data_IF_346178768422
#
_entry.id   IF_346178768422
#
_cell.length_a   1.000
_cell.length_b   1.000
_cell.length_c   1.000
_cell.angle_alpha   90.00
_cell.angle_beta   90.00
_cell.angle_gamma   90.00
#
_symmetry.space_group_name_H-M   'P 1'
#
loop_
_entity.id
_entity.type
_entity.pdbx_description
1 polymer ?
#
# COMPACT_ATOMS: atom_id res chain seq x y z
N UNK A 1 65.02 12.29 20.66
CA UNK A 1 63.98 10.85 21.24
C UNK A 1 62.79 11.72 20.20
N UNK A 2 62.08 11.38 19.25
CA UNK A 2 61.51 11.98 18.68
C UNK A 2 59.81 11.78 18.92
N UNK A 3 58.92 12.64 18.94
CA UNK A 3 57.89 13.00 19.39
C UNK A 3 57.24 12.97 17.32
N UNK A 4 56.44 12.01 16.97
CA UNK A 4 55.97 12.78 15.92
C UNK A 4 55.54 11.97 14.66
N UNK A 5 54.33 11.06 14.93
CA UNK A 5 53.90 10.37 13.62
C UNK A 5 52.43 9.50 14.19
N UNK A 6 51.38 10.13 14.75
CA UNK A 6 50.18 10.01 14.89
C UNK A 6 49.03 10.61 14.66
N UNK A 7 49.01 11.50 13.49
CA UNK A 7 47.96 11.82 13.35
C UNK A 7 47.60 12.25 11.84
N UNK A 8 47.43 11.16 10.84
CA UNK A 8 47.20 10.90 9.45
C UNK A 8 46.41 9.87 9.03
N UNK A 9 45.58 9.11 9.96
CA UNK A 9 45.01 7.85 8.98
C UNK A 9 43.56 8.05 9.64
N UNK A 10 42.44 9.17 10.07
CA UNK A 10 40.93 8.92 10.05
C UNK A 10 40.62 9.85 8.85
N UNK A 11 41.01 10.02 7.90
CA UNK A 11 40.63 10.83 6.87
C UNK A 11 40.19 9.75 5.54
N UNK A 12 39.55 8.37 6.02
CA UNK A 12 39.45 6.96 5.38
C UNK A 12 37.52 7.11 4.90
N UNK A 13 36.73 7.79 4.35
CA UNK A 13 35.56 7.54 3.71
C UNK A 13 34.90 7.88 4.51
N UNK A 14 34.36 8.98 4.54
CA UNK A 14 32.16 9.66 4.48
C UNK A 14 32.25 9.55 3.46
N UNK A 15 31.99 8.38 2.95
CA UNK A 15 30.89 8.41 1.65
C UNK A 15 29.60 9.31 2.09
N UNK A 16 29.29 9.91 1.68
CA UNK A 16 27.83 10.63 1.86
C UNK A 16 26.62 9.29 1.52
N UNK A 17 26.30 9.06 2.53
CA UNK A 17 25.14 8.22 2.69
C UNK A 17 23.80 8.82 1.29
N UNK A 18 24.40 8.52 0.06
CA UNK A 18 23.30 8.71 -0.86
C UNK A 18 22.06 8.37 -0.31
N UNK A 19 20.91 9.58 0.00
CA UNK A 19 19.69 9.00 0.39
C UNK A 19 18.76 8.77 -0.84
N UNK A 20 18.74 7.46 -0.53
CA UNK A 20 17.44 6.60 -1.26
C UNK A 20 16.46 6.98 -1.87
N UNK A 21 16.28 7.60 -2.73
CA UNK A 21 15.44 8.26 -3.55
C UNK A 21 14.27 7.53 -4.65
N UNK A 22 13.07 7.95 -4.54
CA UNK A 22 12.49 7.48 -5.84
C UNK A 22 13.10 8.35 -7.20
N UNK A 23 13.48 7.58 -7.76
CA UNK A 23 14.31 8.58 -9.26
C UNK A 23 13.13 8.08 -10.45
N UNK A 24 13.17 8.68 -11.71
CA UNK A 24 12.80 8.34 -12.71
C UNK A 24 13.96 8.37 -13.44
N UNK A 25 14.21 6.83 -13.90
CA UNK A 25 14.79 6.52 -15.31
C UNK A 25 14.53 6.64 -16.68
N UNK A 26 14.88 7.28 -17.69
CA UNK A 26 13.67 7.72 -18.90
C UNK A 26 14.69 7.57 -19.99
N UNK A 27 14.96 6.46 -21.17
CA UNK A 27 15.18 6.46 -22.21
C UNK A 27 14.14 6.30 -23.27
N UNK A 28 15.05 6.46 -24.61
CA UNK A 28 14.31 5.97 -26.05
C UNK A 28 15.36 5.56 -26.41
N UNK A 29 15.73 3.97 -26.88
CA UNK A 29 16.55 3.29 -27.84
C UNK A 29 16.51 3.30 -29.39
N UNK A 30 14.95 3.67 -29.72
CA UNK A 30 14.60 3.63 -30.52
C UNK A 30 13.71 2.76 -31.06
N UNK A 31 13.40 1.44 -30.26
CA UNK A 31 12.48 0.82 -30.31
C UNK A 31 11.30 1.24 -29.35
N UNK A 32 11.47 1.84 -28.66
CA UNK A 32 10.80 2.40 -27.09
C UNK A 32 11.46 3.66 -26.20
N UNK A 33 10.25 4.35 -26.08
CA UNK A 33 10.56 5.14 -25.13
C UNK A 33 9.95 4.85 -24.08
N UNK A 34 10.73 4.73 -22.62
CA UNK A 34 10.04 3.96 -21.76
C UNK A 34 10.48 5.07 -20.55
N UNK A 35 10.05 4.74 -19.36
CA UNK A 35 9.89 5.72 -18.30
C UNK A 35 9.81 4.88 -17.06
N UNK A 36 10.78 4.63 -16.09
CA UNK A 36 10.86 4.01 -15.36
C UNK A 36 10.91 4.78 -14.03
N UNK A 37 10.06 4.35 -12.83
CA UNK A 37 9.98 4.87 -11.51
C UNK A 37 10.97 4.17 -10.32
N UNK A 38 11.71 4.17 -10.18
CA UNK A 38 12.33 2.92 -9.01
C UNK A 38 12.95 3.43 -7.39
N UNK A 39 12.66 2.29 -6.59
CA UNK A 39 13.36 3.01 -5.36
C UNK A 39 14.27 1.81 -5.22
N UNK A 40 15.60 2.28 -5.59
CA UNK A 40 16.88 0.94 -5.11
C UNK A 40 16.61 0.34 -3.83
N UNK A 41 16.38 -1.74 -4.33
CA UNK A 41 16.22 -1.92 -3.14
C UNK A 41 14.86 -2.76 -2.64
N UNK A 42 13.55 -1.95 -2.95
CA UNK A 42 12.55 -2.25 -2.35
C UNK A 42 11.41 -3.11 -2.96
N UNK A 43 12.11 -3.60 -4.27
CA UNK A 43 11.46 -4.41 -4.93
C UNK A 43 9.63 -3.89 -5.20
N UNK A 44 9.67 -2.48 -5.87
CA UNK A 44 8.73 -1.95 -5.93
C UNK A 44 8.71 -0.92 -7.55
N UNK A 45 7.95 -0.69 -8.56
CA UNK A 45 8.65 -0.25 -9.78
C UNK A 45 7.08 0.32 -10.45
N UNK A 46 7.23 1.46 -10.75
CA UNK A 46 5.99 2.03 -11.83
C UNK A 46 7.24 2.18 -13.45
N UNK A 47 6.58 1.58 -14.26
CA UNK A 47 7.01 1.71 -15.60
C UNK A 47 5.52 2.03 -16.43
N UNK A 48 6.21 3.18 -17.42
CA UNK A 48 5.42 3.40 -18.58
C UNK A 48 6.55 2.53 -20.18
N UNK A 49 5.70 2.33 -21.04
CA UNK A 49 6.06 2.10 -22.25
C UNK A 49 5.83 2.70 -23.59
N UNK A 50 6.57 3.37 -24.80
CA UNK A 50 5.59 3.81 -25.54
C UNK A 50 6.68 3.58 -26.91
N UNK A 51 5.77 3.16 -28.09
CA UNK A 51 6.80 3.47 -29.42
C UNK A 51 7.30 3.96 -29.77
N UNK A 52 8.69 4.11 -29.81
CA UNK A 52 9.53 4.97 -30.58
C UNK A 52 9.37 5.41 -31.83
N UNK A 53 9.19 6.82 -31.62
CA UNK A 53 8.64 7.22 -32.97
C UNK A 53 10.01 6.94 -33.90
N UNK A 54 11.22 6.38 -33.50
CA UNK A 54 12.14 6.06 -34.43
C UNK A 54 11.51 4.71 -35.10
N UNK A 55 10.66 3.92 -34.54
CA UNK A 55 10.60 3.35 -34.99
C UNK A 55 11.17 1.52 -35.37
N UNK A 56 12.28 1.43 -34.45
CA UNK A 56 13.27 0.61 -34.87
C UNK A 56 13.07 -0.93 -34.96
N UNK A 57 13.00 -1.75 -34.99
CA UNK A 57 12.89 -3.47 -35.16
C UNK A 57 12.81 -3.76 -33.53
N UNK A 58 12.06 -4.44 -33.24
CA UNK A 58 12.01 -5.09 -31.64
C UNK A 58 13.41 -5.57 -31.40
N UNK A 59 13.60 -6.55 -32.40
CA UNK A 59 15.18 -7.15 -32.32
C UNK A 59 16.29 -6.89 -32.41
N UNK A 60 15.97 -5.22 -33.08
CA UNK A 60 17.38 -4.70 -33.10
C UNK A 60 17.80 -4.00 -31.39
N UNK A 61 16.82 -3.91 -31.04
CA UNK A 61 16.88 -3.02 -29.52
C UNK A 61 16.57 -3.84 -28.50
N UNK A 62 16.71 -5.57 -28.60
CA UNK A 62 16.46 -6.42 -27.64
C UNK A 62 15.12 -6.43 -26.48
N UNK A 63 13.94 -5.74 -27.31
CA UNK A 63 12.41 -5.25 -26.48
C UNK A 63 11.86 -6.07 -27.35
N UNK A 64 11.85 -7.44 -27.33
CA UNK A 64 11.30 -8.30 -28.15
C UNK A 64 10.19 -9.46 -27.34
N UNK A 65 10.60 -9.29 -25.47
CA UNK A 65 10.43 -9.63 -24.37
C UNK A 65 9.87 -9.22 -23.94
N UNK A 66 9.59 -7.76 -23.87
CA UNK A 66 9.16 -7.21 -22.43
C UNK A 66 7.81 -6.92 -22.41
N UNK A 67 7.34 -6.70 -21.31
CA UNK A 67 5.96 -6.44 -21.02
C UNK A 67 5.47 -5.03 -20.88
N UNK A 68 4.55 -4.81 -21.57
CA UNK A 68 4.49 -3.41 -22.24
C UNK A 68 3.04 -2.91 -21.70
N UNK A 69 2.65 -1.71 -20.92
CA UNK A 69 1.69 -1.05 -20.44
C UNK A 69 1.05 -0.53 -21.90
N UNK A 70 -0.67 -0.67 -21.68
CA UNK A 70 -1.07 -0.04 -22.46
C UNK A 70 -0.96 1.99 -22.75
N UNK A 71 -1.37 2.65 -23.90
CA UNK A 71 -0.89 4.01 -23.40
C UNK A 71 -1.85 4.52 -22.27
N UNK A 72 -1.46 5.19 -22.07
CA UNK A 72 -1.31 6.28 -20.74
C UNK A 72 -1.89 5.91 -19.69
N UNK A 73 -0.85 4.25 -19.36
CA UNK A 73 -1.29 3.68 -18.32
C UNK A 73 0.61 3.29 -17.63
N UNK A 74 0.06 3.43 -16.08
CA UNK A 74 1.38 3.04 -15.46
C UNK A 74 1.43 1.51 -15.36
N UNK A 75 2.25 0.26 -15.51
CA UNK A 75 2.09 -1.02 -14.92
C UNK A 75 2.82 -0.89 -13.70
N UNK A 76 2.37 -1.17 -12.49
CA UNK A 76 2.87 -1.02 -11.48
C UNK A 76 3.41 -3.01 -10.48
N UNK A 77 4.59 -2.76 -10.26
CA UNK A 77 5.52 -3.78 -10.34
C UNK A 77 5.44 -4.37 -8.83
N UNK A 78 5.88 -5.17 -8.25
CA UNK A 78 6.04 -5.79 -7.05
C UNK A 78 6.53 -6.83 -7.49
N UNK A 79 8.46 -6.91 -6.63
CA UNK A 79 9.11 -8.22 -7.08
C UNK A 79 8.44 -9.26 -5.86
N UNK A 80 9.02 -10.41 -6.00
CA UNK A 80 9.31 -11.54 -4.93
C UNK A 80 9.12 -11.34 -3.43
N UNK A 81 10.63 -11.03 -3.03
CA UNK A 81 10.85 -10.15 -1.80
C UNK A 81 9.91 -9.14 -1.32
N UNK A 82 8.91 -8.55 -1.86
CA UNK A 82 7.80 -7.87 -1.49
C UNK A 82 6.66 -8.19 -1.39
N UNK A 83 6.45 -8.68 -2.61
CA UNK A 83 4.94 -9.93 -2.52
C UNK A 83 5.30 -10.98 -2.57
N UNK A 84 5.00 -11.97 -1.99
CA UNK A 84 5.38 -13.25 -2.41
C UNK A 84 4.78 -14.22 -3.52
N UNK A 85 5.50 -14.79 -4.14
CA UNK A 85 4.79 -15.39 -5.62
C UNK A 85 4.18 -16.83 -5.31
N UNK A 86 3.58 -16.67 -4.26
CA UNK A 86 2.78 -18.40 -3.40
C UNK A 86 1.73 -18.58 -3.99
N UNK A 87 1.51 -17.77 -5.08
CA UNK A 87 -0.05 -18.14 -5.24
C UNK A 87 0.25 -17.61 -7.15
N UNK A 88 -0.94 -18.19 -8.02
CA UNK A 88 -0.52 -17.75 -9.43
C UNK A 88 -1.76 -16.34 -9.81
N UNK A 89 -2.03 -15.79 -8.59
CA UNK A 89 -2.86 -13.95 -8.79
C UNK A 89 -3.26 -13.90 -7.22
N UNK A 90 -2.77 -12.47 -7.30
CA UNK A 90 -3.40 -11.20 -5.97
C UNK A 90 -4.15 -10.48 -5.90
N UNK A 91 -5.17 -10.79 -5.61
CA UNK A 91 -6.62 -9.63 -5.56
C UNK A 91 -6.72 -9.13 -3.85
N UNK A 92 -5.87 -9.12 -3.06
CA UNK A 92 -5.86 -9.08 -1.97
C UNK A 92 -4.54 -7.35 -1.06
N UNK A 93 -4.20 -7.07 -2.78
CA UNK A 93 -3.16 -5.95 -2.60
C UNK A 93 -3.84 -4.99 -2.36
N UNK A 94 -3.56 -3.71 -1.48
CA UNK A 94 -4.12 -2.53 -1.21
C UNK A 94 -2.96 -1.36 -0.12
N UNK A 95 -2.75 -0.69 -1.21
CA UNK A 95 -2.15 0.69 -1.30
C UNK A 95 -2.83 1.98 -0.47
N UNK A 96 -2.41 1.93 0.61
CA UNK A 96 -2.84 3.41 1.10
C UNK A 96 -1.80 4.61 1.21
N UNK A 97 -2.61 5.38 0.41
CA UNK A 97 -1.98 6.40 -0.08
C UNK A 97 -2.42 7.40 1.21
N UNK A 98 -1.22 8.16 1.73
CA UNK A 98 -1.60 9.16 2.94
C UNK A 98 -2.76 8.05 4.35
N UNK A 99 -4.44 8.39 4.17
CA UNK A 99 -4.55 7.97 4.93
C UNK A 99 -6.05 7.36 4.03
N UNK A 100 -5.97 7.20 2.62
CA UNK A 100 -6.85 6.71 1.34
C UNK A 100 -6.26 5.14 1.01
N UNK A 101 -6.96 4.01 1.44
CA UNK A 101 -7.21 3.18 0.69
C UNK A 101 -7.26 2.78 -0.66
N UNK A 102 -6.35 2.58 -1.47
CA UNK A 102 -6.58 1.96 -2.79
C UNK A 102 -6.61 0.87 -3.10
N UNK A 103 -7.73 -0.41 -2.78
CA UNK A 103 -7.01 -1.87 -3.49
C UNK A 103 -6.61 -1.99 -5.33
N UNK A 104 -5.76 -2.59 -5.06
CA UNK A 104 -4.80 -2.77 -6.91
C UNK A 104 -6.47 -3.62 -7.12
N UNK A 105 -6.16 -3.51 -8.62
CA UNK A 105 -6.87 -5.07 -9.40
C UNK A 105 -6.22 -6.14 -9.08
N UNK A 106 -6.87 -7.43 -9.61
CA UNK A 106 -6.31 -8.69 -9.81
C UNK A 106 -5.20 -8.95 -10.82
N UNK A 107 -3.43 -8.88 -9.52
CA UNK A 107 -2.35 -9.08 -10.41
C UNK A 107 -1.95 -10.22 -10.62
N UNK A 108 -1.41 -10.49 -11.65
CA UNK A 108 -1.26 -11.69 -12.40
C UNK A 108 0.69 -12.16 -12.04
N UNK A 109 0.95 -12.81 -12.00
CA UNK A 109 2.53 -13.43 -11.64
C UNK A 109 2.92 -13.52 -12.89
N UNK A 110 3.99 -12.43 -13.33
CA UNK A 110 5.03 -12.76 -14.49
C UNK A 110 5.84 -13.44 -14.26
N UNK A 111 6.22 -14.41 -14.88
CA UNK A 111 7.11 -15.30 -15.35
C UNK A 111 8.12 -15.06 -15.53
N UNK A 112 8.07 -14.20 -17.30
CA UNK A 112 9.28 -13.53 -18.04
C UNK A 112 9.84 -12.65 -17.06
N UNK A 113 8.99 -11.89 -16.04
CA UNK A 113 9.76 -10.64 -15.45
C UNK A 113 9.80 -10.71 -13.86
N UNK A 114 9.58 -11.66 -13.44
CA UNK A 114 9.90 -12.28 -12.62
C UNK A 114 8.80 -11.31 -11.06
N UNK A 115 7.99 -10.72 -12.00
CA UNK A 115 7.35 -9.41 -10.83
C UNK A 115 5.72 -9.93 -11.05
N UNK A 116 4.82 -9.54 -9.93
CA UNK A 116 3.75 -9.17 -10.07
C UNK A 116 3.37 -8.06 -10.86
N UNK A 117 2.32 -8.19 -11.43
CA UNK A 117 1.80 -7.02 -12.57
C UNK A 117 0.51 -6.60 -12.83
N UNK A 118 0.47 -5.15 -12.33
CA UNK A 118 -0.87 -4.33 -12.64
C UNK A 118 -0.85 -2.82 -13.79
N UNK A 119 -1.72 -3.09 -14.58
CA UNK A 119 -1.62 -2.07 -14.89
C UNK A 119 -3.00 -1.11 -15.10
N UNK A 120 -2.21 0.48 -14.24
CA UNK A 120 -3.32 1.31 -13.83
C UNK A 120 -3.30 2.86 -14.61
N UNK A 121 -4.60 2.98 -15.17
CA UNK A 121 -4.12 4.49 -15.65
C UNK A 121 -3.73 5.62 -15.19
N UNK A 122 -2.94 6.35 -16.05
CA UNK A 122 -2.39 7.46 -15.20
C UNK A 122 -3.19 8.38 -14.82
N UNK A 123 -4.55 8.06 -14.88
CA UNK A 123 -5.41 9.42 -14.59
C UNK A 123 -6.33 8.59 -13.10
N UNK A 124 -5.60 7.40 -12.82
CA UNK A 124 -6.32 6.96 -11.95
C UNK A 124 -6.21 7.49 -10.45
N UNK A 125 -7.30 7.40 -9.53
CA UNK A 125 -7.24 7.94 -8.34
C UNK A 125 -6.00 7.94 -7.64
N UNK A 126 -5.43 6.44 -7.16
CA UNK A 126 -4.44 6.24 -6.71
C UNK A 126 -2.94 6.68 -7.41
N UNK A 127 -2.81 7.21 -8.66
CA UNK A 127 -1.30 7.43 -9.00
C UNK A 127 -1.77 8.93 -8.83
N UNK A 128 -2.77 9.47 -9.53
CA UNK A 128 -3.01 11.23 -8.85
C UNK A 128 -2.36 11.26 -7.47
N UNK A 129 -2.96 10.59 -6.63
CA UNK A 129 -2.71 10.61 -4.86
C UNK A 129 -1.22 10.41 -4.83
N UNK A 130 -0.73 9.24 -5.49
CA UNK A 130 1.00 8.87 -4.96
C UNK A 130 1.95 10.56 -5.61
N UNK A 131 1.33 11.10 -6.22
CA UNK A 131 2.20 11.98 -6.97
C UNK A 131 2.39 13.45 -5.86
N UNK A 132 1.15 13.33 -4.71
CA UNK A 132 1.68 14.56 -4.10
C UNK A 132 1.58 13.82 -2.35
N UNK A 133 1.57 12.10 -2.07
CA UNK A 133 1.77 11.90 -0.88
C UNK A 133 2.94 12.20 -0.01
N UNK A 134 2.43 12.16 1.12
CA UNK A 134 3.64 12.25 2.20
C UNK A 134 3.81 10.88 2.99
N UNK A 135 2.94 9.51 2.92
CA UNK A 135 3.24 8.69 3.11
C UNK A 135 2.47 7.31 2.53
N UNK A 136 3.37 6.42 2.51
CA UNK A 136 2.19 5.03 1.19
C UNK A 136 2.84 3.95 2.02
N UNK A 137 1.40 3.41 2.23
CA UNK A 137 2.12 1.98 2.83
C UNK A 137 1.37 0.74 2.08
N UNK A 138 1.86 -0.09 1.93
CA UNK A 138 1.47 -1.86 1.34
C UNK A 138 1.01 -2.78 2.09
N UNK A 139 -0.02 -3.06 1.89
CA UNK A 139 -1.10 -4.20 2.71
C UNK A 139 -0.90 -5.04 1.74
N UNK A 140 -0.96 -6.34 1.99
CA UNK A 140 -0.68 -7.41 1.28
C UNK A 140 -1.49 -8.68 1.91
N UNK A 141 -2.62 -9.04 1.64
CA UNK A 141 -3.71 -9.56 2.67
C UNK A 141 -3.71 -9.39 4.09
N UNK A 142 -3.41 -10.32 4.88
CA UNK A 142 -3.42 -9.94 6.18
C UNK A 142 -1.90 -10.28 7.27
N UNK A 143 -1.05 -9.82 5.59
CA UNK A 143 0.53 -9.56 6.30
C UNK A 143 0.45 -8.47 6.81
N UNK A 144 1.68 -8.59 7.41
CA UNK A 144 2.25 -6.82 8.08
C UNK A 144 2.12 -5.94 6.73
N UNK A 145 1.74 -4.68 7.09
CA UNK A 145 2.04 -4.25 6.28
C UNK A 145 3.63 -2.83 6.21
N UNK A 146 3.77 -2.74 5.02
CA UNK A 146 4.97 -2.13 4.24
C UNK A 146 5.48 -0.87 4.09
N UNK A 147 5.77 0.16 5.63
CA UNK A 147 6.20 1.38 5.35
C UNK A 147 7.09 1.93 3.69
N UNK A 148 6.49 2.52 2.98
CA UNK A 148 7.02 2.54 1.43
C UNK A 148 7.62 4.28 1.80
N UNK A 149 9.18 4.48 1.31
CA UNK A 149 9.75 5.69 1.58
C UNK A 149 9.22 6.12 0.56
N UNK A 150 8.60 7.48 0.56
CA UNK A 150 8.18 8.27 -0.38
C UNK A 150 8.75 9.65 -1.18
N UNK A 151 10.20 9.97 -0.48
CA UNK A 151 10.93 10.76 -0.90
C UNK A 151 11.20 10.41 -2.60
N UNK A 152 10.79 11.58 -3.59
CA UNK A 152 11.16 11.80 -4.67
C UNK A 152 10.22 10.99 -5.60
N UNK A 153 9.32 10.77 -5.37
CA UNK A 153 8.17 9.61 -5.73
C UNK A 153 7.27 10.44 -6.45
N UNK A 154 6.82 11.70 -5.83
CA UNK A 154 5.86 12.27 -7.29
C UNK A 154 6.60 12.65 -8.54
N UNK A 155 7.84 13.66 -7.81
CA UNK A 155 8.57 14.43 -8.92
C UNK A 155 9.13 13.22 -10.08
N UNK A 156 9.37 11.95 -9.50
CA UNK A 156 9.97 10.62 -10.57
C UNK A 156 8.30 10.61 -11.19
N UNK A 157 7.16 10.23 -10.88
CA UNK A 157 6.01 9.55 -11.31
C UNK A 157 5.95 10.62 -12.43
N UNK A 158 5.62 11.86 -12.54
CA UNK A 158 5.71 12.86 -13.03
C UNK A 158 6.45 12.99 -14.28
N UNK A 159 7.87 12.87 -13.89
CA UNK A 159 8.76 12.89 -14.91
C UNK A 159 8.92 11.88 -15.85
N UNK A 160 8.56 10.42 -15.45
CA UNK A 160 8.21 9.22 -16.34
C UNK A 160 6.77 9.44 -17.31
N UNK A 161 5.58 9.70 -16.27
CA UNK A 161 4.23 10.16 -17.21
C UNK A 161 4.77 11.26 -18.51
N UNK A 162 5.41 12.42 -18.02
CA UNK A 162 5.32 13.26 -19.76
C UNK A 162 5.94 12.71 -20.18
N UNK A 163 7.35 12.51 -20.58
CA UNK A 163 8.14 11.36 -20.69
C UNK A 163 7.15 10.42 -22.09
N UNK A 164 6.34 9.54 -21.61
CA UNK A 164 6.33 8.40 -21.71
C UNK A 164 4.76 9.47 -23.06
N UNK A 165 3.97 10.02 -22.20
CA UNK A 165 2.97 10.54 -22.60
C UNK A 165 3.24 11.63 -23.98
N UNK A 166 4.36 12.20 -23.90
CA UNK A 166 5.23 12.91 -25.03
C UNK A 166 4.94 12.09 -26.62
N UNK A 167 5.52 10.70 -26.12
CA UNK A 167 6.42 9.88 -27.25
C UNK A 167 4.84 9.10 -27.94
N UNK A 168 3.58 9.12 -26.82
CA UNK A 168 2.16 8.49 -27.33
C UNK A 168 1.45 9.24 -28.10
N UNK A 169 1.46 10.38 -27.94
CA UNK A 169 1.06 11.79 -28.54
C UNK A 169 1.73 11.67 -30.13
N UNK A 170 3.20 11.62 -30.09
CA UNK A 170 3.78 11.43 -31.25
C UNK A 170 3.56 10.29 -32.39
N UNK A 171 3.11 9.63 -31.26
CA UNK A 171 2.79 8.32 -32.40
C UNK A 171 1.40 7.73 -32.21
N UNK A 172 0.40 9.21 -32.65
CA UNK A 172 -0.69 9.14 -32.67
C UNK A 172 -1.50 8.49 -31.77
N UNK A 173 -1.34 8.33 -30.42
CA UNK A 173 -1.91 8.00 -29.18
C UNK A 173 -2.70 9.20 -28.80
N UNK A 174 -4.05 9.29 -28.66
CA UNK A 174 -3.98 10.91 -28.31
C UNK A 174 -4.62 10.23 -26.65
N UNK A 175 -3.94 11.87 -25.90
CA UNK A 175 -4.39 12.16 -24.50
C UNK A 175 -5.43 11.16 -24.18
N UNK A 176 -5.70 10.70 -23.13
CA UNK A 176 -7.57 10.34 -22.60
C UNK A 176 -8.20 11.59 -21.84
N UNK A 177 -9.33 11.72 -22.19
CA UNK A 177 -10.05 13.26 -20.91
C UNK A 177 -9.22 12.88 -19.91
N UNK A 178 -9.10 14.51 -19.28
CA UNK A 178 -8.36 14.20 -17.55
C UNK A 178 -7.02 14.17 -17.85
N UNK A 179 -6.55 13.61 -18.65
CA UNK A 179 -4.96 13.61 -18.93
C UNK A 179 -4.44 15.18 -19.26
N UNK A 180 -3.83 15.76 -18.42
CA UNK A 180 -3.65 16.77 -18.14
C UNK A 180 -2.26 17.15 -17.57
N UNK A 181 -1.61 18.23 -17.07
CA UNK A 181 -0.39 18.74 -16.53
C UNK A 181 -1.05 18.49 -15.09
N UNK A 182 -0.78 17.59 -14.01
CA UNK A 182 -1.01 17.32 -12.80
C UNK A 182 0.31 18.33 -11.87
N UNK A 183 -0.62 19.46 -12.44
CA UNK A 183 -0.10 20.74 -11.56
C UNK A 183 -0.41 20.68 -10.48
N UNK A 184 0.53 20.80 -9.23
CA UNK A 184 -0.45 20.88 -7.48
C UNK A 184 -1.05 22.75 -8.03
N UNK A 185 -2.17 22.17 -8.94
CA UNK A 185 -3.57 23.18 -9.02
C UNK A 185 -3.79 22.48 -7.46
N UNK A 186 -4.33 23.19 -6.85
CA UNK A 186 -4.93 23.27 -5.23
C UNK A 186 -5.32 21.98 -4.75
N UNK A 187 -4.81 20.48 -4.85
CA UNK A 187 -5.92 19.62 -4.17
C UNK A 187 -6.82 20.64 -2.98
N UNK A 188 -8.07 20.45 -2.93
CA UNK A 188 -8.63 21.10 -1.65
C UNK A 188 -7.74 20.72 -0.56
N UNK A 189 -7.74 21.52 0.18
CA UNK A 189 -6.53 21.27 1.46
C UNK A 189 -6.33 19.72 1.71
N UNK A 190 -5.94 18.52 1.37
CA UNK A 190 -5.80 17.33 2.07
C UNK A 190 -5.65 17.48 3.47
N UNK A 191 -6.45 17.31 4.31
CA UNK A 191 -5.82 17.35 5.56
C UNK A 191 -4.40 16.72 5.81
N UNK A 192 -3.39 17.71 6.05
CA UNK A 192 -2.36 17.21 5.62
C UNK A 192 -1.60 16.58 7.01
N UNK A 193 -1.44 15.03 6.53
CA UNK A 193 -1.33 14.02 7.49
C UNK A 193 -0.04 14.91 8.81
N UNK A 194 -0.28 14.69 9.76
CA UNK A 194 1.19 15.06 10.63
C UNK A 194 1.98 13.47 10.54
N UNK A 195 3.30 14.22 10.23
CA UNK A 195 4.10 13.22 10.08
C UNK A 195 4.09 12.29 11.67
N UNK A 196 3.51 11.33 11.37
CA UNK A 196 3.31 10.34 12.60
C UNK A 196 3.29 8.72 11.63
N UNK A 197 3.06 7.58 12.64
CA UNK A 197 2.49 6.20 11.89
C UNK A 197 0.90 6.45 11.55
N UNK A 198 0.27 5.62 10.59
CA UNK A 198 -1.02 5.68 11.35
C UNK A 198 -1.24 5.99 13.22
N UNK A 199 -1.51 6.99 13.36
CA UNK A 199 -1.78 7.46 14.72
C UNK A 199 -2.87 6.69 14.80
N UNK A 200 -2.44 5.83 16.31
CA UNK A 200 -3.52 5.19 16.22
C UNK A 200 -4.45 6.34 17.02
N UNK A 201 -5.42 6.19 16.44
CA UNK A 201 -6.61 7.04 16.83
C UNK A 201 -6.44 7.08 19.00
N UNK A 202 -6.63 8.39 19.54
CA UNK A 202 -5.78 8.45 20.39
C UNK A 202 -6.99 7.45 21.65
N UNK A 203 -8.15 7.74 20.94
CA UNK A 203 -9.23 6.98 21.42
C UNK A 203 -9.05 5.11 21.69
N UNK A 204 -8.36 4.93 20.66
CA UNK A 204 -8.18 3.23 20.82
C UNK A 204 -6.99 2.78 21.46
N UNK A 205 -6.47 3.37 21.18
CA UNK A 205 -5.31 3.49 22.59
C UNK A 205 -5.89 3.51 24.19
N UNK A 206 -6.12 4.29 24.51
CA UNK A 206 -7.34 4.92 25.64
C UNK A 206 -8.47 3.63 25.75
N UNK A 207 -8.86 3.14 24.73
CA UNK A 207 -10.10 2.08 25.22
C UNK A 207 -8.82 0.75 25.30
N UNK A 208 -8.10 0.61 24.63
CA UNK A 208 -6.93 -0.49 25.17
C UNK A 208 -6.77 -0.33 26.40
N UNK A 209 -6.10 0.92 26.96
CA UNK A 209 -5.52 1.34 28.37
C UNK A 209 -6.91 1.30 29.49
N UNK A 210 -8.13 1.42 29.21
CA UNK A 210 -8.99 1.14 29.73
C UNK A 210 -9.54 -0.20 30.42
N UNK A 211 -9.57 -0.80 29.67
CA UNK A 211 -9.78 -2.27 29.59
C UNK A 211 -8.45 -3.14 30.32
N UNK A 212 -7.50 -2.62 29.85
CA UNK A 212 -6.25 -3.57 30.73
C UNK A 212 -6.09 -2.92 32.12
N UNK A 213 -6.63 -1.88 32.32
CA UNK A 213 -6.41 -0.72 33.42
C UNK A 213 -5.02 -0.42 33.65
N UNK A 214 -4.69 0.26 32.41
CA UNK A 214 -3.47 0.26 32.84
C UNK A 214 -2.34 0.79 31.22
N UNK A 215 -1.42 1.07 30.86
CA UNK A 215 -0.89 1.19 29.49
C UNK A 215 -0.52 -0.32 28.96
N UNK A 216 -1.65 -0.13 28.02
CA UNK A 216 -1.68 -1.45 27.27
C UNK A 216 -0.97 -1.29 26.05
N UNK A 217 0.03 -2.28 25.69
CA UNK A 217 1.29 -2.59 24.55
C UNK A 217 0.26 -3.01 23.46
N UNK A 218 0.29 -2.01 22.37
CA UNK A 218 -0.63 -3.17 21.19
C UNK A 218 0.46 -2.98 20.11
N UNK A 219 0.45 -4.22 19.72
CA UNK A 219 1.67 -4.76 18.54
C UNK A 219 0.58 -4.03 17.13
N UNK A 220 1.61 -3.91 16.19
CA UNK A 220 1.52 -3.23 15.32
C UNK A 220 0.42 -4.35 14.14
N UNK A 221 1.06 -5.12 14.53
CA UNK A 221 -0.08 -6.62 13.81
C UNK A 221 -1.64 -6.80 14.47
N UNK A 222 -1.58 -6.34 15.49
CA UNK A 222 -2.94 -6.24 16.37
C UNK A 222 -3.45 -5.40 15.24
N UNK A 223 -3.54 -4.14 14.52
CA UNK A 223 -4.04 -3.49 14.21
C UNK A 223 -4.05 -3.31 12.61
N UNK A 224 -5.34 -3.31 11.71
CA UNK A 224 -5.96 -3.20 10.43
C UNK A 224 -6.19 -1.94 10.73
N UNK A 225 -6.30 -0.87 9.14
CA UNK A 225 -6.66 0.23 8.85
C UNK A 225 -7.69 -0.14 7.56
N UNK A 226 -9.04 0.60 7.48
CA UNK A 226 -9.99 0.59 5.97
C UNK A 226 -10.88 1.37 6.72
N UNK A 227 -11.41 2.09 4.85
CA UNK A 227 -13.07 2.81 4.82
C UNK A 227 -13.86 1.70 5.00
N UNK A 228 -14.64 0.84 5.63
CA UNK A 228 -15.47 -0.15 5.81
C UNK A 228 -16.82 0.67 6.09
N UNK A 229 -16.68 1.64 6.74
CA UNK A 229 -18.27 2.71 6.48
C UNK A 229 -18.52 3.55 5.45
N UNK A 230 -17.47 4.16 4.66
CA UNK A 230 -17.30 4.33 3.17
C UNK A 230 -17.56 6.24 3.65
N UNK A 231 -16.99 6.82 4.60
CA UNK A 231 -16.74 8.07 5.20
C UNK A 231 -15.57 8.63 4.70
N UNK A 232 -14.71 7.81 3.98
CA UNK A 232 -13.79 8.28 3.00
C UNK A 232 -12.55 8.44 4.14
N UNK A 233 -12.37 8.24 5.90
CA UNK A 233 -11.32 8.42 6.57
C UNK A 233 -11.54 6.85 7.09
N UNK A 234 -10.08 5.99 7.54
CA UNK A 234 -9.64 5.09 7.96
C UNK A 234 -10.67 4.89 8.84
N UNK A 235 -11.10 3.61 9.19
CA UNK A 235 -11.67 2.36 10.07
C UNK A 235 -10.53 1.74 10.78
N UNK A 236 -10.03 1.39 12.48
CA UNK A 236 -9.74 0.83 12.67
C UNK A 236 -9.97 -0.65 13.20
N UNK A 237 -9.66 -1.76 12.66
CA UNK A 237 -9.73 -3.22 13.48
C UNK A 237 -8.66 -3.60 14.62
N UNK A 238 -8.95 -3.53 15.35
CA UNK A 238 -8.01 -4.42 16.39
C UNK A 238 -8.31 -5.94 17.12
N UNK A 239 -7.56 -6.52 16.88
CA UNK A 239 -7.45 -7.75 17.24
C UNK A 239 -6.62 -8.26 18.64
N UNK A 240 -7.44 -8.25 19.63
CA UNK A 240 -6.60 -8.10 21.08
C UNK A 240 -5.69 -9.42 21.39
N UNK A 241 -5.60 -10.51 20.10
CA UNK A 241 -4.61 -11.73 20.24
C UNK A 241 -3.16 -11.16 20.62
N UNK A 242 -2.80 -9.92 19.61
CA UNK A 242 -1.43 -9.64 19.96
C UNK A 242 -1.33 -7.77 20.45
N UNK A 243 -2.04 -7.91 21.75
CA UNK A 243 -2.19 -6.88 22.70
C UNK A 243 -2.30 -7.20 24.11
N UNK A 244 -1.40 -6.45 24.80
CA UNK A 244 -0.48 -7.10 25.78
C UNK A 244 -0.60 -6.29 27.16
N UNK A 245 -1.58 -6.46 28.06
CA UNK A 245 -2.36 -5.65 29.44
C UNK A 245 -0.46 -5.46 30.26
N UNK A 246 -0.63 -4.75 31.26
CA UNK A 246 0.65 -4.68 31.69
C UNK A 246 0.24 -5.61 33.17
N UNK A 247 1.52 -6.42 33.23
CA UNK A 247 1.71 -7.45 34.60
C UNK A 247 0.60 -8.97 34.18
N UNK A 248 0.77 -8.92 32.66
CA UNK A 248 0.12 -10.14 31.98
C UNK A 248 0.96 -10.67 30.89
N UNK A 249 1.32 -11.83 30.71
CA UNK A 249 2.28 -12.34 30.14
C UNK A 249 0.88 -13.20 28.80
N UNK A 250 -0.29 -12.95 29.06
CA UNK A 250 -0.87 -13.35 27.95
C UNK A 250 -1.88 -13.04 27.68
N UNK A 251 -2.89 -11.92 26.49
CA UNK A 251 -3.91 -11.59 26.02
C UNK A 251 -4.91 -11.91 27.05
N UNK A 252 -5.49 -11.19 28.23
CA UNK A 252 -6.47 -11.47 28.70
C UNK A 252 -7.82 -11.64 27.81
N UNK A 253 -8.23 -10.89 26.94
CA UNK A 253 -8.96 -10.84 26.03
C UNK A 253 -9.18 -11.74 24.77
N UNK A 254 -8.52 -13.06 25.09
CA UNK A 254 -8.37 -14.28 23.92
C UNK A 254 -9.06 -15.31 25.60
N UNK A 255 -10.20 -15.99 24.91
CA UNK A 255 -10.60 -17.12 25.73
C UNK A 255 -10.22 -18.32 25.07
N UNK A 256 -10.49 -19.74 25.40
CA UNK A 256 -9.60 -20.90 24.75
C UNK A 256 -9.59 -21.19 23.15
N UNK A 257 -10.56 -20.43 22.43
CA UNK A 257 -10.74 -20.31 21.15
C UNK A 257 -11.04 -18.97 20.56
N UNK A 258 -11.56 -18.08 21.32
CA UNK A 258 -11.04 -17.22 20.06
C UNK A 258 -10.83 -16.05 21.09
N UNK A 259 -10.34 -14.67 20.49
CA UNK A 259 -9.97 -13.75 20.66
C UNK A 259 -10.97 -12.44 20.32
N UNK A 260 -10.96 -11.77 21.35
CA UNK A 260 -12.35 -10.53 20.96
C UNK A 260 -11.68 -9.51 20.11
N UNK A 261 -11.68 -8.97 18.93
CA UNK A 261 -11.94 -8.31 18.27
C UNK A 261 -12.57 -6.81 17.56
N UNK A 262 -12.13 -5.70 17.50
CA UNK A 262 -13.13 -4.62 18.13
C UNK A 262 -13.07 -3.98 17.02
N UNK A 263 -13.89 -3.09 16.13
CA UNK A 263 -14.28 -1.99 14.98
C UNK A 263 -14.36 -0.34 15.42
N UNK A 264 -13.58 0.29 15.47
CA UNK A 264 -13.35 1.22 15.81
C UNK A 264 -13.77 2.40 14.46
N UNK A 265 -15.19 2.62 14.39
CA UNK A 265 -15.60 3.60 13.12
C UNK A 265 -15.17 4.95 13.19
N UNK A 266 -14.65 5.51 12.35
CA UNK A 266 -14.33 6.87 12.07
C UNK A 266 -15.51 7.86 12.07
N UNK A 267 -16.36 6.96 11.46
CA UNK A 267 -17.47 8.29 11.51
C UNK A 267 -18.19 8.51 12.97
N UNK A 268 -17.60 7.64 14.13
CA UNK A 268 -18.20 7.65 15.35
C UNK A 268 -17.21 7.67 16.58
N UNK A 269 -16.26 9.01 15.51
CA UNK A 269 -15.32 9.40 16.39
C UNK A 269 -14.06 8.62 16.84
N UNK A 270 -14.46 7.23 16.66
CA UNK A 270 -13.94 5.95 17.25
C UNK A 270 -13.90 5.97 18.38
N UNK A 271 -15.43 6.10 19.10
CA UNK A 271 -15.95 5.62 20.42
C UNK A 271 -16.64 4.61 19.91
N UNK A 272 -17.03 4.08 21.19
CA UNK A 272 -17.92 3.06 21.38
C UNK A 272 -17.69 1.84 20.20
N UNK A 273 -16.51 1.30 20.48
CA UNK A 273 -15.99 0.24 19.52
C UNK A 273 -16.68 -1.37 19.10
N UNK A 274 -17.02 -1.65 17.63
CA UNK A 274 -17.95 -2.66 17.82
C UNK A 274 -17.79 -4.23 17.80
N UNK A 275 -17.58 -4.76 18.92
CA UNK A 275 -17.17 -6.03 19.30
C UNK A 275 -17.59 -7.44 18.99
N UNK A 276 -16.93 -8.10 18.37
CA UNK A 276 -17.32 -9.19 18.00
C UNK A 276 -15.83 -10.39 18.70
N UNK A 277 -16.38 -11.78 18.75
CA UNK A 277 -15.14 -12.96 19.20
C UNK A 277 -15.14 -13.30 17.55
N UNK A 278 -13.52 -13.83 17.72
CA UNK A 278 -12.98 -14.77 16.61
C UNK A 278 -11.48 -15.13 16.65
N UNK A 279 -11.63 -16.25 15.79
CA UNK A 279 -10.37 -16.64 16.15
C UNK A 279 -8.83 -15.96 14.99
N UNK A 280 -9.35 -14.96 14.20
CA UNK A 280 -8.67 -13.78 13.75
C UNK A 280 -10.15 -12.82 12.93
N UNK A 281 -9.10 -11.57 12.15
CA UNK A 281 -9.74 -10.82 11.33
C UNK A 281 -8.98 -10.49 10.27
N UNK A 282 -9.45 -10.42 9.11
CA UNK A 282 -8.74 -9.01 8.03
C UNK A 282 -9.78 -8.67 7.31
N UNK A 283 -9.40 -7.49 6.55
CA UNK A 283 -10.29 -6.52 6.25
C UNK A 283 -9.98 -7.30 4.89
N UNK A 284 -11.16 -7.67 3.78
CA UNK A 284 -11.47 -8.33 2.35
C UNK A 284 -11.82 -7.12 1.79
N UNK A 285 -11.96 -7.56 0.30
CA UNK A 285 -12.89 -6.75 -0.88
C UNK A 285 -14.05 -7.67 -0.48
N UNK A 286 -15.03 -6.81 -0.94
CA UNK A 286 -16.80 -7.34 -0.94
C UNK A 286 -16.97 -7.22 -2.43
N UNK A 287 -17.83 -8.21 -2.84
CA UNK A 287 -18.15 -7.70 -4.37
C UNK A 287 -19.43 -7.03 -4.91
N UNK A 288 -19.87 -5.84 -3.02
CA UNK A 288 -20.55 -4.79 -3.17
C UNK A 288 -19.73 -3.50 -3.98
N UNK A 289 -18.48 -3.85 -4.05
CA UNK A 289 -17.33 -2.80 -3.73
C UNK A 289 -16.79 -1.60 -2.47
N UNK A 290 -17.63 -2.40 -1.15
CA UNK A 290 -16.94 -2.12 0.34
C UNK A 290 -16.07 -2.95 0.55
N UNK A 291 -15.46 -2.67 1.47
CA UNK A 291 -14.06 -3.12 2.97
C UNK A 291 -15.33 -3.82 3.23
N UNK A 292 -15.09 -5.43 3.93
CA UNK A 292 -15.77 -6.70 4.92
C UNK A 292 -14.50 -6.95 5.65
N UNK A 293 -15.32 -7.20 6.67
CA UNK A 293 -14.27 -8.17 7.66
C UNK A 293 -14.63 -9.51 7.84
N UNK A 294 -13.54 -10.17 7.37
CA UNK A 294 -13.47 -11.33 7.11
C UNK A 294 -12.91 -12.19 8.36
N UNK A 295 -13.37 -12.93 9.21
CA UNK A 295 -13.78 -12.94 10.89
C UNK A 295 -13.39 -14.67 10.58
N UNK A 296 -12.13 -15.13 10.88
CA UNK A 296 -11.87 -16.79 11.70
C UNK A 296 -12.64 -17.03 12.73
N UNK A 297 -13.79 -17.92 12.86
CA UNK A 297 -14.17 -18.15 14.21
C UNK A 297 -13.97 -19.83 14.17
N UNK A 298 -14.23 -20.12 15.61
CA UNK A 298 -14.84 -21.57 15.99
C UNK A 298 -16.51 -21.71 15.50
N UNK A 299 -16.60 -23.23 15.33
CA UNK A 299 -18.01 -23.71 15.06
C UNK A 299 -18.97 -22.88 16.35
N UNK A 300 -18.87 -22.32 17.86
CA UNK A 300 -19.65 -22.01 18.51
C UNK A 300 -19.85 -20.52 17.68
N UNK A 301 -18.98 -19.76 17.24
CA UNK A 301 -19.42 -18.22 16.37
C UNK A 301 -19.81 -18.50 15.22
N UNK A 302 -19.65 -19.44 14.40
CA UNK A 302 -19.96 -19.19 12.73
C UNK A 302 -21.51 -20.09 12.83
N UNK A 303 -21.32 -20.53 13.51
CA UNK A 303 -22.62 -22.02 13.79
C UNK A 303 -22.54 -23.12 12.16
N UNK A 304 -23.11 -23.53 11.46
CA UNK A 304 -23.20 -24.21 10.59
C UNK A 304 -23.08 -24.37 9.48
N UNK A 305 -21.87 -23.28 8.93
CA UNK A 305 -21.16 -22.94 7.79
C UNK A 305 -21.49 -21.17 7.11
N UNK A 306 -21.63 -20.62 8.01
CA UNK A 306 -21.04 -19.24 8.06
C UNK A 306 -19.88 -18.63 7.98
N UNK A 307 -18.71 -18.78 9.09
CA UNK A 307 -17.49 -18.47 8.98
C UNK A 307 -16.85 -17.94 7.35
N UNK A 308 -17.30 -18.13 6.10
CA UNK A 308 -16.67 -17.57 4.99
C UNK A 308 -17.68 -16.93 4.87
N UNK A 309 -18.27 -16.09 5.13
CA UNK A 309 -19.59 -15.06 5.06
C UNK A 309 -18.81 -13.95 5.71
N UNK A 310 -18.18 -12.59 4.77
CA UNK A 310 -17.85 -11.21 4.87
C UNK A 310 -18.69 -10.65 5.53
N UNK A 311 -18.52 -10.03 6.54
CA UNK A 311 -19.55 -9.32 7.34
C UNK A 311 -18.95 -7.30 6.99
N UNK A 312 -20.15 -6.92 6.84
CA UNK A 312 -20.56 -5.43 6.33
C UNK A 312 -20.71 -4.54 6.67
N UNK A 313 -20.39 -3.42 7.13
CA UNK A 313 -20.85 -2.47 7.80
C UNK A 313 -22.28 -1.88 7.06
N UNK A 314 -23.50 -2.20 7.47
CA UNK A 314 -24.46 -1.84 7.37
C UNK A 314 -25.04 -0.22 7.42
N UNK A 315 -24.54 0.29 8.19
CA UNK A 315 -24.88 1.70 8.53
C UNK A 315 -24.92 1.91 10.31
N UNK A 316 -25.55 1.00 10.85
CA UNK A 316 -25.68 0.46 12.28
C UNK A 316 -24.89 -0.47 12.63
N UNK A 317 -24.82 -1.40 12.00
CA UNK A 317 -24.07 -2.76 12.73
C UNK A 317 -23.20 -3.61 11.56
N UNK A 318 -22.73 -4.78 11.81
CA UNK A 318 -21.60 -5.66 11.21
C UNK A 318 -22.87 -6.69 10.91
N UNK A 319 -23.38 -7.10 9.30
CA UNK A 319 -23.73 -7.99 8.92
C UNK A 319 -22.73 -9.20 8.33
N UNK A 320 -22.99 -10.22 8.22
CA UNK A 320 -22.84 -10.87 7.34
C UNK A 320 -23.56 -11.36 6.08
N UNK A 321 -23.23 -10.47 5.13
CA UNK A 321 -23.39 -10.48 3.59
C UNK A 321 -22.52 -11.84 2.55
N UNK A 322 -23.37 -12.83 1.93
CA UNK A 322 -22.72 -13.48 1.44
C UNK A 322 -22.55 -12.51 -0.41
#
# INVERSE_FOLDING_TARGET
MGAGLFALLWALCAAPLAAQNWNADVSDDGGYAGGFVIYPGLGMGFNCAARSVQNKPLMETMWFESTVAPPYQFQITFDQNLVPSDRPQRSDIVMFVDQTGYRLPAMEWNELDGEWQVNLSMTDASIRALQTVTRLVLQVGSQAAWDIPVTGLGPALEQARQHCAATWLATGNPAPSGFGSITAAANPPVPQPQPGMFELPTQVQAYANQQCNGQAAIAPDALQAGDLDRDGVPDVVMNWRDVLCPGETLSGFCGAANCSIHVFLSSRGYANPWAMLGTGVGIVAHRSGALALDIGGTFSVCGQGACDTPWIWTGSEFEQVP
#
